data_IF_053208786620
#
_entry.id   IF_053208786620
#
_cell.length_a   1.000
_cell.length_b   1.000
_cell.length_c   1.000
_cell.angle_alpha   90.00
_cell.angle_beta   90.00
_cell.angle_gamma   90.00
#
_symmetry.space_group_name_H-M   'P 1'
#
loop_
_entity.id
_entity.type
_entity.pdbx_description
1 polymer ?
#
# COMPACT_ATOMS: atom_id res chain seq x y z
N UNK A 1 40.29 5.35 -38.93
CA UNK A 1 39.11 4.83 -39.00
C UNK A 1 39.01 6.06 -37.21
N UNK A 2 38.73 7.20 -37.16
CA UNK A 2 38.06 7.23 -35.78
C UNK A 2 37.08 6.32 -34.93
N UNK A 3 37.53 5.44 -34.00
CA UNK A 3 36.37 5.02 -33.10
C UNK A 3 35.15 5.56 -32.86
N UNK A 4 34.13 5.40 -33.58
CA UNK A 4 33.08 5.73 -33.35
C UNK A 4 32.19 5.45 -32.15
N UNK A 5 32.73 5.01 -31.11
CA UNK A 5 32.44 4.92 -29.79
C UNK A 5 33.08 5.80 -28.52
N UNK A 6 32.51 5.85 -27.75
CA UNK A 6 33.74 6.93 -26.49
C UNK A 6 34.09 6.18 -25.44
N UNK A 7 35.50 6.22 -25.26
CA UNK A 7 35.95 5.55 -24.18
C UNK A 7 35.51 5.21 -23.00
N UNK A 8 35.07 4.21 -22.17
CA UNK A 8 34.39 4.03 -20.77
C UNK A 8 35.39 4.21 -19.76
N UNK A 9 35.13 5.54 -18.80
CA UNK A 9 35.91 5.19 -17.82
C UNK A 9 36.43 3.90 -17.29
N UNK A 10 38.06 4.00 -16.96
CA UNK A 10 38.44 2.76 -16.27
C UNK A 10 37.48 2.37 -14.75
N UNK A 11 36.47 3.22 -14.15
CA UNK A 11 35.69 2.69 -13.11
C UNK A 11 34.55 3.70 -13.25
N UNK A 12 33.57 2.63 -13.09
CA UNK A 12 32.41 3.25 -13.05
C UNK A 12 31.59 3.68 -12.00
N UNK A 13 31.41 4.91 -11.71
CA UNK A 13 30.63 5.45 -10.47
C UNK A 13 29.46 5.23 -10.44
N UNK A 14 28.50 4.34 -10.23
CA UNK A 14 27.20 3.93 -10.06
C UNK A 14 26.34 5.09 -9.90
N UNK A 15 26.12 5.06 -8.74
CA UNK A 15 25.76 6.92 -8.28
C UNK A 15 25.38 7.89 -9.03
N UNK A 16 26.69 7.93 -9.57
CA UNK A 16 26.74 9.08 -10.69
C UNK A 16 26.21 9.53 -11.85
N UNK A 17 26.14 8.05 -12.34
CA UNK A 17 25.95 7.49 -13.67
C UNK A 17 24.12 7.65 -13.46
N UNK A 18 23.61 7.01 -12.83
CA UNK A 18 21.89 6.58 -12.02
C UNK A 18 21.71 8.63 -11.94
N UNK A 19 22.42 9.17 -11.10
CA UNK A 19 21.73 10.46 -11.27
C UNK A 19 21.54 11.73 -12.35
N UNK A 20 22.24 11.36 -13.61
CA UNK A 20 22.66 11.47 -14.44
C UNK A 20 21.75 10.90 -15.52
N UNK A 21 21.17 9.86 -15.70
CA UNK A 21 20.02 9.41 -16.70
C UNK A 21 18.88 9.92 -15.81
N UNK A 22 18.34 9.98 -14.36
CA UNK A 22 17.49 10.66 -13.67
C UNK A 22 17.42 11.89 -14.28
N UNK A 23 18.31 12.60 -14.12
CA UNK A 23 18.22 14.28 -14.66
C UNK A 23 18.07 13.88 -16.40
N UNK A 24 18.44 12.75 -16.64
CA UNK A 24 18.58 13.04 -18.20
C UNK A 24 16.57 13.04 -18.95
N UNK A 25 15.93 12.05 -17.90
CA UNK A 25 14.85 11.88 -18.78
C UNK A 25 13.92 12.91 -17.83
N UNK A 26 14.41 13.66 -16.61
CA UNK A 26 13.25 14.88 -16.40
C UNK A 26 13.39 15.79 -17.31
N UNK A 27 14.44 16.38 -17.85
CA UNK A 27 14.84 17.25 -18.68
C UNK A 27 14.69 16.93 -19.73
N UNK A 28 13.84 15.35 -20.39
CA UNK A 28 13.77 15.22 -21.90
C UNK A 28 12.31 14.71 -21.95
N UNK A 29 11.76 14.90 -20.51
CA UNK A 29 10.41 14.54 -20.34
C UNK A 29 10.00 12.65 -20.51
N UNK A 30 11.17 12.24 -20.84
CA UNK A 30 11.16 10.87 -21.26
C UNK A 30 10.38 9.81 -21.02
N UNK A 31 9.59 9.92 -19.62
CA UNK A 31 8.55 8.85 -18.95
C UNK A 31 7.36 9.43 -19.90
N UNK A 32 6.58 10.79 -19.90
CA UNK A 32 5.67 11.31 -20.64
C UNK A 32 5.78 11.15 -22.11
N UNK A 33 6.72 11.63 -22.88
CA UNK A 33 7.04 10.80 -24.39
C UNK A 33 6.80 9.48 -24.69
N UNK A 34 7.18 8.68 -23.49
CA UNK A 34 6.44 7.07 -23.79
C UNK A 34 5.33 7.11 -23.82
N UNK A 35 4.44 7.61 -23.46
CA UNK A 35 3.07 7.74 -22.75
C UNK A 35 2.32 8.11 -24.48
N UNK A 36 3.08 9.76 -24.79
CA UNK A 36 2.44 9.92 -25.87
C UNK A 36 2.37 9.41 -26.59
N UNK A 37 3.74 9.04 -27.31
CA UNK A 37 4.07 7.92 -28.13
C UNK A 37 3.39 7.19 -28.34
N UNK A 38 2.52 6.30 -27.70
CA UNK A 38 1.73 5.04 -27.90
C UNK A 38 0.11 5.74 -27.80
N UNK A 39 -0.01 6.83 -27.93
CA UNK A 39 -1.55 7.41 -27.83
C UNK A 39 -2.26 6.99 -28.95
N UNK A 40 -3.59 6.01 -28.60
CA UNK A 40 -4.71 5.81 -29.74
C UNK A 40 -4.10 3.98 -29.82
N UNK A 41 -2.71 3.79 -29.35
CA UNK A 41 -3.18 2.12 -29.13
C UNK A 41 -3.46 1.47 -28.16
N UNK A 42 -3.60 -0.28 -28.23
CA UNK A 42 -4.28 -0.55 -27.27
C UNK A 42 -4.10 -0.21 -25.52
N UNK A 43 -4.96 0.05 -24.84
CA UNK A 43 -4.31 0.61 -23.32
C UNK A 43 -3.98 -0.55 -22.65
N UNK A 44 -3.21 -0.46 -21.68
CA UNK A 44 -3.03 -1.40 -20.88
C UNK A 44 -3.05 -0.70 -19.34
N UNK A 45 -3.88 -0.69 -18.39
CA UNK A 45 -4.17 -0.11 -17.51
C UNK A 45 -3.32 -0.12 -16.16
N UNK A 46 -2.60 0.77 -15.38
CA UNK A 46 -1.76 -0.09 -13.89
C UNK A 46 -1.95 1.42 -13.21
N UNK A 47 -2.53 1.18 -12.04
CA UNK A 47 -2.67 1.82 -10.96
C UNK A 47 -1.86 1.24 -9.84
N UNK A 48 -1.35 2.27 -8.67
CA UNK A 48 -0.05 1.65 -8.03
C UNK A 48 -1.23 1.37 -6.58
N UNK A 49 -0.53 0.35 -6.14
CA UNK A 49 -1.12 -0.77 -5.22
C UNK A 49 -0.22 0.28 -3.87
N UNK A 50 -1.51 1.19 -3.35
CA UNK A 50 -1.08 2.50 -2.62
C UNK A 50 -0.16 2.36 -1.44
N UNK A 51 1.09 2.60 -1.05
CA UNK A 51 1.69 3.03 0.20
C UNK A 51 0.87 3.15 0.87
N UNK A 52 0.96 2.96 2.68
CA UNK A 52 0.63 3.64 3.50
C UNK A 52 1.84 4.87 4.00
N UNK A 53 1.62 6.01 4.17
CA UNK A 53 2.54 6.86 4.19
C UNK A 53 2.95 7.36 5.65
N UNK A 54 2.87 6.31 6.69
CA UNK A 54 2.68 6.26 7.96
C UNK A 54 3.97 6.47 8.78
N UNK A 55 5.53 6.33 7.80
CA UNK A 55 6.72 6.65 8.31
C UNK A 55 7.25 6.56 7.49
N UNK A 56 9.26 6.73 7.59
CA UNK A 56 9.94 6.61 6.70
C UNK A 56 10.13 5.38 5.53
N UNK A 57 10.06 5.18 3.98
CA UNK A 57 10.16 4.42 3.02
C UNK A 57 11.65 3.36 3.83
N UNK A 58 11.26 2.46 3.85
CA UNK A 58 12.10 1.14 4.13
C UNK A 58 12.53 0.40 2.67
N UNK A 59 13.31 -0.18 3.09
CA UNK A 59 14.07 -1.27 1.77
C UNK A 59 13.17 -2.25 0.99
N UNK A 60 11.80 -2.64 1.88
CA UNK A 60 10.72 -3.45 1.23
C UNK A 60 9.85 -2.58 0.28
N UNK A 61 9.64 -1.56 0.52
CA UNK A 61 8.67 -0.53 0.04
C UNK A 61 9.96 -0.47 -1.70
N UNK A 62 11.28 -0.02 -1.64
CA UNK A 62 12.26 0.03 -2.92
C UNK A 62 12.03 -1.52 -3.41
N UNK A 63 12.05 -2.79 -3.02
CA UNK A 63 11.66 -3.85 -3.57
C UNK A 63 10.29 -4.06 -4.33
N UNK A 64 9.30 -4.10 -3.61
CA UNK A 64 8.23 -4.20 -3.90
C UNK A 64 7.65 -2.88 -5.65
N UNK A 65 8.51 -1.78 -5.03
CA UNK A 65 8.26 -0.80 -6.20
C UNK A 65 9.20 -1.33 -7.94
N UNK A 66 10.14 -2.08 -7.42
CA UNK A 66 11.08 -2.77 -8.63
C UNK A 66 10.30 -3.79 -9.10
N UNK A 67 9.41 -4.68 -8.46
CA UNK A 67 8.79 -5.78 -9.43
C UNK A 67 7.83 -5.00 -10.28
N UNK A 68 6.86 -3.84 -9.13
CA UNK A 68 5.60 -3.22 -10.12
C UNK A 68 5.99 -2.55 -11.02
N UNK A 69 7.38 -2.03 -11.36
CA UNK A 69 7.98 -1.47 -12.52
C UNK A 69 8.42 -2.07 -13.77
N UNK A 70 8.62 -3.33 -13.71
CA UNK A 70 8.88 -4.29 -14.44
C UNK A 70 8.01 -4.81 -15.55
N UNK A 71 6.52 -4.91 -15.05
CA UNK A 71 5.02 -4.70 -15.95
C UNK A 71 4.76 -4.03 -16.61
N UNK A 72 4.64 -2.48 -16.31
CA UNK A 72 4.33 -1.42 -16.82
C UNK A 72 5.60 -1.08 -18.24
N UNK A 73 6.55 -1.05 -17.69
CA UNK A 73 7.78 -1.08 -18.54
C UNK A 73 7.74 -2.10 -19.53
N UNK A 74 7.96 -2.97 -19.17
CA UNK A 74 7.77 -4.66 -20.59
C UNK A 74 6.41 -4.76 -21.47
N UNK A 75 5.22 -4.36 -21.06
CA UNK A 75 3.67 -3.68 -21.54
C UNK A 75 4.27 -2.15 -22.52
N UNK A 76 4.67 -1.22 -21.97
CA UNK A 76 5.24 -0.23 -22.87
C UNK A 76 6.32 -0.70 -23.85
N UNK A 77 7.12 -1.35 -23.75
CA UNK A 77 8.00 -1.98 -24.61
C UNK A 77 7.36 -2.85 -25.96
N UNK A 78 6.26 -3.70 -25.19
CA UNK A 78 5.40 -4.28 -26.60
C UNK A 78 4.13 -3.38 -27.19
N UNK A 79 4.79 -2.06 -27.38
CA UNK A 79 3.71 -0.96 -27.74
C UNK A 79 2.34 -0.62 -27.57
N UNK A 80 1.95 -0.98 -25.79
CA UNK A 80 0.80 -0.77 -25.55
C UNK A 80 1.10 0.69 -25.02
N UNK A 81 -0.30 1.59 -24.83
CA UNK A 81 -0.30 2.56 -24.03
C UNK A 81 -0.75 1.78 -22.25
N UNK A 82 0.67 2.73 -21.82
CA UNK A 82 0.64 2.69 -20.50
C UNK A 82 0.37 3.72 -19.20
N UNK A 83 -0.84 4.01 -19.01
CA UNK A 83 -1.24 4.88 -18.08
C UNK A 83 -1.14 4.44 -17.11
N UNK A 84 0.11 5.36 -16.61
CA UNK A 84 0.52 4.73 -15.27
C UNK A 84 0.46 5.99 -14.08
N UNK A 85 -0.58 5.48 -12.95
CA UNK A 85 -1.45 6.28 -12.02
C UNK A 85 -0.92 5.28 -10.36
N UNK A 86 -0.04 6.99 -10.05
CA UNK A 86 -0.16 6.73 -8.64
C UNK A 86 -0.89 6.42 -7.46
N UNK A 87 -0.60 6.04 -6.41
CA UNK A 87 -1.60 6.07 -5.28
C UNK A 87 -1.21 6.19 -3.67
N UNK A 88 -2.27 7.04 -3.12
CA UNK A 88 -1.97 6.57 -1.31
C UNK A 88 -3.04 6.42 -0.35
N UNK A 89 -2.18 5.50 0.02
CA UNK A 89 -3.42 4.86 2.05
C UNK A 89 -3.76 5.84 2.49
N UNK A 90 -4.32 6.48 2.68
CA UNK A 90 -4.47 7.18 4.14
C UNK A 90 -5.54 6.41 5.18
N UNK A 91 -5.75 5.31 5.04
CA UNK A 91 -6.83 4.86 6.22
C UNK A 91 -6.31 3.62 7.07
N UNK A 92 -6.61 3.21 8.55
CA UNK A 92 -6.43 2.15 8.96
C UNK A 92 -5.45 2.64 10.17
N UNK A 93 -4.96 0.84 10.69
CA UNK A 93 -4.68 1.11 12.32
C UNK A 93 -3.44 2.05 12.16
N UNK A 94 -2.32 1.28 10.83
CA UNK A 94 -0.92 2.15 10.87
C UNK A 94 -0.70 3.50 10.95
N UNK A 95 -1.87 4.52 10.26
CA UNK A 95 -2.31 5.74 10.46
C UNK A 95 -2.25 5.79 11.90
N UNK A 96 -3.32 5.38 12.49
CA UNK A 96 -3.81 6.00 13.64
C UNK A 96 -3.37 5.62 14.82
N UNK A 97 -2.16 4.27 14.54
CA UNK A 97 -1.56 4.16 16.12
C UNK A 97 -0.16 4.82 15.91
N UNK A 98 0.22 5.40 14.70
CA UNK A 98 1.37 6.50 13.99
C UNK A 98 1.04 8.14 15.28
N UNK A 99 -0.34 8.36 15.04
CA UNK A 99 -1.15 9.18 15.84
C UNK A 99 -1.04 9.11 17.01
N UNK A 100 -1.76 7.87 17.30
CA UNK A 100 -1.46 8.08 19.29
C UNK A 100 -0.54 8.01 19.86
N UNK A 101 0.59 7.19 19.11
CA UNK A 101 1.92 7.71 20.40
C UNK A 101 2.66 8.96 19.71
N UNK A 102 2.36 9.63 18.52
CA UNK A 102 2.42 11.47 18.52
C UNK A 102 2.02 11.78 19.86
N UNK A 103 0.73 12.14 19.91
CA UNK A 103 -0.27 12.49 20.61
C UNK A 103 0.34 11.70 22.78
N UNK A 104 0.91 10.43 22.61
CA UNK A 104 1.03 10.09 23.92
C UNK A 104 -0.27 9.27 24.26
N UNK A 105 -1.22 8.29 23.43
CA UNK A 105 -2.45 8.16 23.63
C UNK A 105 -2.34 6.74 23.99
N UNK A 106 -2.62 6.04 24.61
CA UNK A 106 -3.04 4.81 25.31
C UNK A 106 -3.63 4.20 24.69
N UNK A 107 -4.74 4.35 23.80
CA UNK A 107 -6.41 3.78 23.45
C UNK A 107 -7.58 4.63 23.05
N UNK A 108 -8.16 4.02 22.91
CA UNK A 108 -9.81 4.33 22.26
C UNK A 108 -10.42 5.82 23.11
N UNK A 109 -10.29 5.30 24.33
CA UNK A 109 -11.08 6.55 25.50
C UNK A 109 -10.14 7.88 25.02
N UNK A 110 -8.56 7.97 24.75
CA UNK A 110 -7.88 8.98 24.60
C UNK A 110 -8.59 9.69 23.86
N UNK A 111 -8.64 9.11 22.57
CA UNK A 111 -9.31 9.79 20.98
C UNK A 111 -10.87 10.25 21.51
N UNK A 112 -11.37 9.50 21.80
CA UNK A 112 -13.06 9.84 22.41
C UNK A 112 -12.52 11.61 23.24
N UNK A 113 -11.45 11.51 24.31
CA UNK A 113 -11.49 12.79 25.06
C UNK A 113 -11.10 13.63 24.01
N UNK A 114 -10.26 13.55 23.23
CA UNK A 114 -9.53 14.41 22.91
C UNK A 114 -10.47 15.04 21.21
N UNK A 115 -11.35 14.10 20.77
CA UNK A 115 -12.24 14.32 20.15
C UNK A 115 -11.83 13.78 18.58
N UNK A 116 -13.04 13.37 17.94
CA UNK A 116 -12.50 12.05 16.61
C UNK A 116 -12.24 13.19 15.82
N UNK A 117 -13.11 14.44 15.68
CA UNK A 117 -12.83 15.53 14.63
C UNK A 117 -11.39 15.80 14.26
N UNK A 118 -10.92 16.54 15.33
CA UNK A 118 -9.40 16.85 15.59
C UNK A 118 -8.16 15.45 15.59
N UNK A 119 -8.77 14.56 16.19
CA UNK A 119 -8.10 13.44 15.62
C UNK A 119 -7.65 12.58 14.59
N UNK A 120 -8.85 12.82 13.58
CA UNK A 120 -8.72 12.69 11.93
C UNK A 120 -8.46 13.83 10.92
N UNK A 121 -8.11 14.86 11.99
CA UNK A 121 -7.27 16.13 11.17
C UNK A 121 -5.19 15.91 10.99
N UNK A 122 -5.52 14.87 12.34
CA UNK A 122 -4.21 14.93 12.83
C UNK A 122 -3.63 13.67 12.11
N UNK A 123 -4.67 12.46 12.12
CA UNK A 123 -4.28 11.65 10.87
C UNK A 123 -4.00 12.05 9.20
N UNK A 124 -5.06 12.88 8.79
CA UNK A 124 -4.46 13.52 7.76
C UNK A 124 -3.16 13.96 7.30
N UNK A 125 -2.55 15.05 8.38
CA UNK A 125 -1.53 16.08 8.23
C UNK A 125 -0.54 14.65 8.30
N UNK A 126 -0.93 13.61 9.18
CA UNK A 126 0.36 12.38 9.28
C UNK A 126 0.51 12.15 7.72
N UNK A 127 -0.32 11.60 7.14
CA UNK A 127 0.27 10.56 5.77
C UNK A 127 0.68 11.92 4.63
N UNK A 128 -0.04 12.82 4.80
CA UNK A 128 0.60 14.10 4.38
C UNK A 128 1.89 14.15 4.46
N UNK A 129 2.48 14.63 5.44
CA UNK A 129 3.94 14.61 5.98
C UNK A 129 5.11 13.16 5.16
N UNK A 130 5.04 12.19 5.09
CA UNK A 130 5.92 11.04 4.54
C UNK A 130 5.47 11.45 3.23
N UNK A 131 4.54 11.30 2.65
CA UNK A 131 4.39 11.47 1.01
C UNK A 131 5.37 11.93 0.19
N UNK A 132 6.00 13.43 0.66
CA UNK A 132 7.41 13.64 0.20
C UNK A 132 8.33 12.55 0.38
N UNK A 133 8.99 12.22 1.03
CA UNK A 133 9.74 11.16 0.92
C UNK A 133 9.68 9.74 0.32
N UNK A 134 8.58 9.26 0.29
CA UNK A 134 7.62 8.04 -0.47
C UNK A 134 8.04 8.55 -2.30
N UNK A 135 7.59 10.02 -2.55
CA UNK A 135 7.98 10.56 -3.91
C UNK A 135 9.42 10.46 -3.67
N UNK A 136 10.14 10.85 -3.07
CA UNK A 136 11.58 11.10 -3.61
C UNK A 136 12.51 10.06 -3.67
N UNK A 137 12.08 8.75 -2.50
CA UNK A 137 12.48 7.46 -2.85
C UNK A 137 11.94 6.68 -4.32
N UNK A 138 10.81 7.02 -4.68
CA UNK A 138 9.81 6.43 -5.91
C UNK A 138 10.70 7.39 -7.02
N UNK A 139 11.43 8.53 -7.08
CA UNK A 139 12.22 8.80 -7.84
C UNK A 139 13.52 8.58 -8.42
N UNK A 140 14.35 8.39 -6.83
CA UNK A 140 14.97 8.12 -7.20
C UNK A 140 15.60 6.72 -7.60
N UNK A 141 14.45 6.00 -7.09
CA UNK A 141 14.86 4.68 -8.07
C UNK A 141 14.53 4.63 -9.47
N UNK A 142 14.23 5.24 -10.10
CA UNK A 142 13.54 5.73 -11.24
C UNK A 142 12.40 4.74 -11.80
N UNK A 143 11.34 4.53 -10.46
CA UNK A 143 10.12 3.91 -11.21
C UNK A 143 9.44 5.12 -11.86
N UNK A 144 8.57 5.08 -12.68
CA UNK A 144 7.81 5.55 -13.61
C UNK A 144 6.30 5.69 -13.59
N UNK A 145 6.06 6.54 -12.39
CA UNK A 145 4.59 6.55 -12.05
C UNK A 145 4.28 8.12 -12.14
N UNK A 146 2.59 8.26 -12.89
CA UNK A 146 2.39 9.94 -12.80
C UNK A 146 1.81 10.25 -11.28
N UNK A 147 2.51 11.03 -10.13
CA UNK A 147 2.10 12.05 -9.00
C UNK A 147 1.27 12.61 -9.23
N UNK A 148 0.92 13.69 -9.84
CA UNK A 148 -0.18 14.37 -10.51
C UNK A 148 -1.12 14.12 -10.35
N UNK A 149 -1.50 12.96 -11.04
CA UNK A 149 -2.89 12.37 -10.81
C UNK A 149 -3.02 11.27 -9.81
N UNK A 150 -2.27 11.50 -8.71
CA UNK A 150 -1.97 10.28 -7.85
C UNK A 150 -3.64 10.20 -7.20
N UNK A 151 -4.17 8.92 -6.95
CA UNK A 151 -5.32 8.85 -6.47
C UNK A 151 -4.92 8.86 -4.29
N UNK A 152 -5.88 9.17 -3.85
CA UNK A 152 -5.95 9.08 -2.62
C UNK A 152 -7.02 8.47 -1.87
N UNK A 153 -6.76 7.49 -1.06
CA UNK A 153 -8.05 6.86 -0.60
C UNK A 153 -9.13 7.55 -0.02
N UNK A 154 -8.63 8.51 0.66
CA UNK A 154 -9.22 9.39 1.14
C UNK A 154 -10.13 10.84 0.75
N UNK A 155 -10.07 10.59 -0.59
CA UNK A 155 -10.53 11.37 -1.27
C UNK A 155 -12.25 11.05 -1.50
N UNK A 156 -12.93 11.81 -1.91
CA UNK A 156 -14.16 12.11 -2.32
C UNK A 156 -14.90 11.32 -3.45
N UNK A 157 -14.03 11.33 -4.42
CA UNK A 157 -13.87 10.28 -5.74
C UNK A 157 -13.97 9.16 -5.13
N UNK A 158 -12.84 8.79 -5.13
CA UNK A 158 -12.25 6.77 -4.43
C UNK A 158 -13.62 6.86 -3.56
N UNK A 159 -14.02 7.50 -2.70
CA UNK A 159 -15.04 6.73 -1.75
C UNK A 159 -16.27 6.06 -2.45
N UNK A 160 -16.77 7.54 -3.57
CA UNK A 160 -17.81 7.31 -4.29
C UNK A 160 -17.93 6.28 -5.25
N UNK A 161 -16.58 6.33 -5.73
CA UNK A 161 -16.14 4.99 -7.02
C UNK A 161 -16.21 3.41 -6.29
N UNK A 162 -15.72 3.52 -4.80
CA UNK A 162 -15.79 2.18 -4.13
C UNK A 162 -17.39 2.04 -3.36
N UNK A 163 -18.27 3.08 -3.43
CA UNK A 163 -19.21 2.61 -2.99
C UNK A 163 -20.04 2.40 -4.35
N UNK A 164 -20.01 2.89 -5.37
CA UNK A 164 -20.38 2.60 -6.68
C UNK A 164 -20.14 0.96 -7.60
N UNK A 165 -18.92 0.72 -6.70
CA UNK A 165 -18.48 -0.96 -7.15
C UNK A 165 -19.34 -1.93 -5.96
N UNK A 166 -19.45 -1.55 -5.16
CA UNK A 166 -20.48 -2.38 -3.74
C UNK A 166 -21.97 -1.89 -4.40
N UNK A 167 -22.73 -1.22 -4.91
CA UNK A 167 -23.85 -1.08 -5.17
C UNK A 167 -24.02 -2.04 -6.60
N UNK A 168 -23.20 -2.20 -7.19
CA UNK A 168 -23.14 -2.88 -8.47
C UNK A 168 -22.95 -4.54 -8.43
N UNK A 169 -22.13 -4.90 -7.30
CA UNK A 169 -22.20 -6.21 -6.77
C UNK A 169 -23.70 -6.44 -5.72
N UNK A 170 -24.43 -5.68 -5.11
CA UNK A 170 -25.36 -5.74 -4.45
C UNK A 170 -26.55 -5.96 -5.67
N UNK A 171 -26.59 -5.35 -6.82
CA UNK A 171 -27.71 -5.25 -7.64
C UNK A 171 -27.51 -6.97 -8.44
N UNK A 172 -26.13 -7.28 -8.46
CA UNK A 172 -25.95 -8.71 -8.88
C UNK A 172 -26.65 -9.35 -7.93
N UNK A 173 -26.80 -9.58 -6.69
CA UNK A 173 -26.80 -10.73 -5.62
C UNK A 173 -25.97 -10.92 -5.25
N UNK A 174 -24.83 -10.23 -5.26
CA UNK A 174 -23.30 -11.21 -4.75
C UNK A 174 -23.09 -10.83 -3.41
N UNK A 175 -23.18 -9.63 -2.75
CA UNK A 175 -22.88 -9.05 -1.54
C UNK A 175 -24.47 -9.94 -0.34
N UNK A 176 -23.81 -10.79 0.14
CA UNK A 176 -24.35 -10.75 1.81
C UNK A 176 -23.80 -11.11 2.65
N UNK A 177 -24.70 -10.92 3.99
CA UNK A 177 -24.60 -10.91 5.29
C UNK A 177 -24.23 -12.36 5.66
N UNK A 178 -23.15 -12.45 6.01
CA UNK A 178 -22.67 -13.87 6.90
C UNK A 178 -21.81 -13.55 8.17
N UNK A 179 -21.04 -14.38 8.78
CA UNK A 179 -20.38 -14.68 9.83
C UNK A 179 -19.45 -15.55 9.64
N UNK A 180 -18.44 -15.01 9.81
CA UNK A 180 -17.05 -15.75 10.00
C UNK A 180 -16.11 -15.43 11.61
N UNK A 181 -15.47 -16.34 11.69
CA UNK A 181 -14.34 -16.59 12.79
C UNK A 181 -13.21 -15.39 12.47
N UNK A 182 -12.96 -13.82 12.77
CA UNK A 182 -12.14 -13.15 12.69
C UNK A 182 -10.58 -12.61 13.97
N UNK A 183 -10.01 -12.51 13.88
CA UNK A 183 -9.27 -11.51 15.06
C UNK A 183 -9.65 -10.12 15.18
N UNK A 184 -9.43 -10.37 16.91
CA UNK A 184 -10.16 -8.69 16.61
C UNK A 184 -9.23 -8.20 18.40
N UNK A 185 -9.23 -6.93 17.71
CA UNK A 185 -8.69 -6.41 19.12
C UNK A 185 -9.44 -5.73 20.19
N UNK A 186 -9.29 -5.85 21.55
CA UNK A 186 -9.51 -5.05 22.48
C UNK A 186 -9.23 -3.79 23.03
N UNK A 187 -8.10 -3.63 22.47
CA UNK A 187 -7.27 -2.03 22.93
C UNK A 187 -7.90 -1.66 21.93
N UNK A 188 -8.29 -1.68 20.17
CA UNK A 188 -8.42 -1.18 19.39
C UNK A 188 -9.71 -0.76 18.78
N UNK A 189 -10.84 -1.91 19.33
CA UNK A 189 -11.97 -1.95 18.91
C UNK A 189 -12.04 -2.24 17.85
N UNK A 190 -12.18 -3.67 17.01
CA UNK A 190 -11.60 -3.36 15.71
C UNK A 190 -11.19 -5.16 15.57
N UNK A 191 -12.35 -5.31 14.16
CA UNK A 191 -11.47 -6.81 13.88
C UNK A 191 -10.26 -6.03 13.24
N UNK A 192 -8.94 -7.13 13.05
CA UNK A 192 -7.93 -6.94 12.18
C UNK A 192 -7.52 -8.01 11.41
N UNK A 193 -6.85 -7.52 10.20
CA UNK A 193 -6.19 -7.84 8.78
C UNK A 193 -5.34 -8.97 9.33
N UNK A 194 -5.25 -10.33 8.57
CA UNK A 194 -4.18 -11.04 8.54
C UNK A 194 -2.43 -10.61 8.46
N UNK A 195 -2.79 -9.07 7.86
CA UNK A 195 -1.41 -8.40 8.03
C UNK A 195 -0.72 -7.50 9.38
N UNK A 196 -1.67 -7.15 9.34
CA UNK A 196 -1.94 -6.32 11.02
C UNK A 196 -1.27 -7.56 12.28
N UNK A 197 -2.26 -8.51 12.36
CA UNK A 197 -2.11 -9.62 13.22
C UNK A 197 -0.69 -9.97 12.75
N UNK A 198 0.03 -10.44 12.13
CA UNK A 198 1.43 -10.99 11.43
C UNK A 198 2.06 -10.32 12.47
N UNK A 199 2.52 -8.64 12.76
CA UNK A 199 2.82 -7.88 13.55
C UNK A 199 3.16 -8.08 14.98
N UNK A 200 1.90 -8.82 15.67
CA UNK A 200 1.98 -9.06 16.47
C UNK A 200 2.05 -9.69 17.61
N UNK A 201 3.01 -11.04 17.02
CA UNK A 201 2.60 -12.40 17.63
C UNK A 201 3.82 -12.17 18.03
N UNK A 202 3.79 -12.92 19.98
CA UNK A 202 4.28 -12.84 20.96
C UNK A 202 3.82 -14.20 21.66
N UNK A 203 5.62 -14.82 22.18
CA UNK A 203 5.22 -15.99 23.46
C UNK A 203 4.49 -15.34 24.66
N UNK A 204 3.23 -16.13 24.69
CA UNK A 204 2.88 -15.88 26.18
C UNK A 204 2.89 -16.89 26.70
N UNK A 205 2.66 -17.05 27.86
CA UNK A 205 1.63 -18.28 28.98
C UNK A 205 0.61 -18.11 29.06
N UNK A 206 -0.07 -18.57 28.77
CA UNK A 206 -1.65 -18.63 29.01
C UNK A 206 -1.84 -19.65 29.90
N UNK A 207 -2.77 -20.11 31.20
CA UNK A 207 -3.60 -21.28 31.32
C UNK A 207 -4.31 -22.06 30.81
N UNK A 208 -4.05 -23.22 30.54
CA UNK A 208 -4.57 -24.18 29.69
C UNK A 208 -5.67 -24.66 30.63
N UNK A 209 -7.43 -24.72 30.24
CA UNK A 209 -8.55 -25.78 30.72
C UNK A 209 -8.84 -26.53 29.60
N UNK A 210 -8.74 -28.05 30.33
CA UNK A 210 -9.06 -29.28 29.94
C UNK A 210 -10.32 -29.06 30.87
N UNK A 211 -11.39 -29.18 30.18
CA UNK A 211 -12.90 -29.93 30.31
C UNK A 211 -13.14 -31.32 29.67
N UNK A 212 -13.81 -32.22 30.33
CA UNK A 212 -14.32 -33.48 30.41
C UNK A 212 -15.48 -33.26 30.56
N UNK A 213 -16.16 -34.12 29.11
CA UNK A 213 -17.50 -34.14 28.42
C UNK A 213 -17.93 -35.66 29.05
N UNK A 214 -18.20 -36.23 30.34
CA UNK A 214 -19.28 -37.82 30.37
C UNK A 214 -20.08 -37.56 29.29
N UNK A 215 -19.96 -38.52 28.40
CA UNK A 215 -20.95 -39.38 27.54
C UNK A 215 -21.72 -40.18 28.58
N UNK A 216 -22.80 -39.79 27.93
CA UNK A 216 -24.26 -39.93 29.00
C UNK A 216 -24.71 -41.09 27.83
N UNK A 217 -24.28 -41.14 27.16
CA UNK A 217 -25.45 -42.30 26.51
C UNK A 217 -24.51 -43.91 25.97
N UNK A 218 -25.18 -45.13 25.78
CA UNK A 218 -24.77 -46.02 26.07
C UNK A 218 -23.14 -46.67 24.44
N UNK A 219 -23.21 -45.72 23.53
CA UNK A 219 -22.04 -45.76 22.64
C UNK A 219 -21.24 -44.79 23.16
N UNK A 220 -20.66 -44.42 24.19
CA UNK A 220 -19.19 -44.09 24.90
C UNK A 220 -18.06 -44.84 24.62
N UNK A 221 -18.49 -46.03 24.92
CA UNK A 221 -17.10 -47.31 24.39
C UNK A 221 -16.76 -47.35 23.10
N UNK A 222 -17.43 -46.89 22.06
CA UNK A 222 -17.15 -46.77 20.55
C UNK A 222 -15.98 -45.98 19.99
N UNK A 223 -16.37 -44.75 21.18
CA UNK A 223 -15.38 -43.37 20.55
C UNK A 223 -14.06 -43.67 21.54
N UNK A 224 -13.31 -44.20 21.71
CA UNK A 224 -12.17 -44.85 22.51
C UNK A 224 -10.82 -44.42 21.91
#
# INVERSE_FOLDING_TARGET
MASSFNSLAPQIDLPQTEHQILSFWETQDIFQKSVAAREGKPTWTFYEGPPTANGKPGTHHIEARVFKDVFPRYQTMKGLQVIRKAGWDCHGLPVEIAVEKELGFSGKGDIENYGIAPFNEKCKASVQEHVGEFTNMTRRMGFWVDFDEAYWTMSGEYVESVWWSLKEIWNKGLLVQDYRVAPYCPRCGTGLSDHELSQGYESVVDPSVYVKFPATSGKAGELG
#
